data_IF_662084309955
#
_entry.id   IF_662084309955
#
_cell.length_a   1.000
_cell.length_b   1.000
_cell.length_c   1.000
_cell.angle_alpha   90.00
_cell.angle_beta   90.00
_cell.angle_gamma   90.00
#
_symmetry.space_group_name_H-M   'P 1'
#
loop_
_entity.id
_entity.type
_entity.pdbx_description
1 polymer ?
#
# COMPACT_ATOMS: atom_id res chain seq x y z
N UNK A 1 -12.57 5.43 11.62
CA UNK A 1 -10.96 5.25 10.71
C UNK A 1 -10.74 4.08 9.74
N UNK A 2 -10.74 2.62 10.85
CA UNK A 2 -10.73 1.75 10.27
C UNK A 2 -11.45 1.38 8.93
N UNK A 3 -12.98 1.72 8.80
CA UNK A 3 -13.42 1.54 7.79
C UNK A 3 -13.22 2.09 6.05
N UNK A 4 -12.42 3.44 6.66
CA UNK A 4 -11.96 4.65 5.40
C UNK A 4 -10.58 4.27 5.04
N UNK A 5 -9.91 3.66 5.88
CA UNK A 5 -8.44 3.40 5.37
C UNK A 5 -8.77 2.08 4.63
N UNK A 6 -9.46 0.77 5.06
CA UNK A 6 -9.45 -0.06 4.52
C UNK A 6 -10.07 0.18 2.99
N UNK A 7 -11.00 0.67 3.41
CA UNK A 7 -11.74 0.92 1.69
C UNK A 7 -10.87 1.74 0.83
N UNK A 8 -9.95 2.71 1.06
CA UNK A 8 -8.95 3.09 0.40
C UNK A 8 -8.31 2.95 0.00
N UNK A 9 -7.56 1.48 1.03
CA UNK A 9 -6.98 0.32 0.15
C UNK A 9 -7.14 -0.64 -0.60
N UNK A 10 -8.45 -1.17 -0.43
CA UNK A 10 -9.32 -1.69 -1.68
C UNK A 10 -8.97 -1.02 -2.37
N UNK A 11 -9.41 0.17 -2.56
CA UNK A 11 -9.98 0.96 -3.84
C UNK A 11 -8.95 0.99 -5.17
N UNK A 12 -7.46 1.04 -4.09
CA UNK A 12 -6.05 1.39 -4.78
C UNK A 12 -5.63 -0.37 -5.06
N UNK A 13 -5.56 -1.35 -4.75
CA UNK A 13 -4.67 -2.42 -4.84
C UNK A 13 -5.51 -3.36 -5.00
N UNK A 14 -7.32 -3.62 -4.26
CA UNK A 14 -8.09 -4.12 -4.76
C UNK A 14 -7.93 -4.50 -6.08
N UNK A 15 -8.41 -5.82 -6.86
CA UNK A 15 -8.38 -6.55 -8.16
C UNK A 15 -10.10 -6.31 -8.45
N UNK A 16 -10.64 -6.11 -6.99
CA UNK A 16 -12.05 -5.98 -7.81
C UNK A 16 -12.65 -4.91 -7.72
N UNK A 17 -12.14 -3.43 -7.25
CA UNK A 17 -12.66 -2.36 -7.16
C UNK A 17 -12.14 -1.39 -7.94
N UNK A 18 -10.76 -1.57 -8.00
CA UNK A 18 -9.82 -0.76 -8.29
C UNK A 18 -10.18 -0.46 -9.82
N UNK A 19 -9.55 0.62 -10.26
CA UNK A 19 -9.73 1.31 -11.92
C UNK A 19 -9.27 0.04 -13.05
N UNK A 20 -7.80 -0.14 -12.32
CA UNK A 20 -6.93 -1.09 -12.80
C UNK A 20 -7.05 -2.58 -12.99
N UNK A 21 -8.70 -2.73 -12.48
CA UNK A 21 -8.86 -4.25 -12.29
C UNK A 21 -9.44 -5.02 -14.18
N UNK A 22 -9.63 -3.85 -15.13
CA UNK A 22 -9.89 -4.57 -16.73
C UNK A 22 -8.34 -5.22 -17.19
N UNK A 23 -7.44 -4.78 -16.72
CA UNK A 23 -6.30 -5.50 -16.58
C UNK A 23 -5.87 -6.84 -16.65
N UNK A 24 -6.23 -8.09 -16.90
CA UNK A 24 -6.63 -9.19 -16.67
C UNK A 24 -4.93 -9.90 -15.92
N UNK A 25 -4.22 -9.57 -16.17
CA UNK A 25 -2.85 -10.14 -15.44
C UNK A 25 -2.07 -8.93 -14.55
N UNK A 26 -2.30 -9.80 -13.44
CA UNK A 26 -1.62 -9.44 -11.80
C UNK A 26 -0.09 -8.46 -11.84
N UNK A 27 0.72 -9.36 -12.73
CA UNK A 27 1.72 -8.56 -12.75
C UNK A 27 1.69 -7.28 -13.37
N UNK A 28 1.19 -6.94 -14.61
CA UNK A 28 0.78 -5.75 -15.22
C UNK A 28 -0.14 -4.81 -14.23
N UNK A 29 -0.89 -5.19 -13.32
CA UNK A 29 -1.60 -4.44 -12.59
C UNK A 29 -0.56 -4.08 -11.59
N UNK A 30 0.51 -4.74 -10.84
CA UNK A 30 1.22 -4.11 -9.85
C UNK A 30 2.24 -3.57 -10.61
N UNK A 31 2.77 -3.59 -11.97
CA UNK A 31 3.92 -2.80 -12.64
C UNK A 31 3.43 -1.30 -12.78
N UNK A 32 2.16 -1.27 -13.24
CA UNK A 32 1.38 -0.03 -13.45
C UNK A 32 1.34 0.73 -11.96
N UNK A 33 0.90 -0.18 -10.84
CA UNK A 33 1.10 0.81 -9.64
C UNK A 33 2.32 1.05 -9.54
N UNK A 34 3.58 0.19 -9.10
CA UNK A 34 5.37 0.82 -9.59
C UNK A 34 5.36 1.82 -10.06
N UNK A 35 5.23 2.25 -11.26
CA UNK A 35 5.29 3.47 -11.91
C UNK A 35 4.98 4.12 -11.83
N UNK A 36 3.14 4.40 -11.24
CA UNK A 36 2.49 5.44 -10.63
C UNK A 36 3.21 6.28 -9.40
N UNK A 37 3.66 5.19 -8.73
CA UNK A 37 4.21 5.25 -7.12
C UNK A 37 5.54 6.34 -7.67
N UNK A 38 6.36 5.23 -8.71
CA UNK A 38 7.64 6.01 -8.97
C UNK A 38 7.49 7.43 -9.69
N UNK A 39 6.41 7.37 -10.59
CA UNK A 39 6.54 9.21 -10.91
C UNK A 39 6.17 10.03 -10.10
N UNK A 40 5.35 9.60 -8.60
CA UNK A 40 5.41 10.64 -7.31
C UNK A 40 6.40 10.85 -6.71
N UNK A 41 7.57 9.73 -6.65
CA UNK A 41 8.34 9.67 -5.85
C UNK A 41 9.54 10.56 -6.67
N UNK A 42 9.71 10.85 -7.86
CA UNK A 42 10.54 11.43 -8.97
C UNK A 42 9.73 12.98 -8.90
N UNK A 43 8.38 12.85 -8.50
CA UNK A 43 7.95 14.33 -8.42
C UNK A 43 8.22 15.20 -7.41
N UNK A 44 8.48 14.79 -6.34
CA UNK A 44 8.50 14.90 -5.20
C UNK A 44 10.01 15.50 -4.91
N UNK A 45 10.99 14.43 -5.68
CA UNK A 45 12.33 14.54 -5.70
C UNK A 45 12.66 16.01 -6.53
N UNK A 46 12.19 15.77 -7.64
CA UNK A 46 11.98 17.41 -8.63
C UNK A 46 11.87 18.33 -7.91
N UNK A 47 10.55 18.39 -6.97
CA UNK A 47 10.08 19.44 -6.40
C UNK A 47 11.01 20.78 -4.96
N UNK A 48 11.62 19.00 -4.94
CA UNK A 48 12.77 19.22 -3.85
C UNK A 48 13.91 19.93 -4.43
N UNK A 49 14.09 19.84 -5.71
CA UNK A 49 15.42 20.08 -6.58
C UNK A 49 16.82 19.39 -6.25
N UNK A 50 16.27 18.05 -5.56
CA UNK A 50 17.50 17.53 -5.39
C UNK A 50 17.55 16.17 -6.23
N UNK A 51 18.82 15.26 -6.57
CA UNK A 51 18.94 14.08 -6.99
C UNK A 51 19.13 13.07 -6.01
N UNK A 52 20.00 13.80 -4.74
CA UNK A 52 19.97 13.19 -3.79
C UNK A 52 18.82 12.34 -2.55
N UNK A 53 18.00 13.46 -3.00
CA UNK A 53 16.54 13.40 -2.45
C UNK A 53 15.59 12.38 -3.26
N UNK A 54 16.02 11.83 -4.59
CA UNK A 54 15.21 10.75 -5.54
C UNK A 54 15.48 9.61 -4.74
N UNK A 55 16.66 9.09 -4.21
CA UNK A 55 17.32 7.85 -3.67
C UNK A 55 16.22 7.80 -2.35
N UNK A 56 16.07 9.19 -1.53
CA UNK A 56 15.46 8.80 -0.11
C UNK A 56 13.82 9.01 -0.57
N UNK A 57 13.32 9.87 -1.41
CA UNK A 57 11.71 9.28 -1.64
C UNK A 57 11.38 8.47 -2.22
N UNK A 58 12.48 7.61 -2.88
CA UNK A 58 11.59 5.97 -3.23
C UNK A 58 11.88 5.45 -2.17
N UNK A 59 12.68 5.02 -1.11
CA UNK A 59 13.15 4.41 -0.42
C UNK A 59 11.72 4.76 0.79
N UNK A 60 11.67 6.31 1.17
CA UNK A 60 10.66 6.47 1.81
C UNK A 60 8.80 6.33 1.58
N UNK A 61 8.64 6.20 0.33
CA UNK A 61 7.13 5.66 -0.25
C UNK A 61 7.33 4.31 -0.78
N UNK A 62 7.96 3.60 -0.42
CA UNK A 62 8.39 2.59 -0.58
C UNK A 62 8.14 1.45 0.93
N UNK A 63 8.95 1.91 1.81
CA UNK A 63 8.13 2.18 3.39
C UNK A 63 7.30 2.67 3.58
N UNK A 64 6.43 3.63 3.39
CA UNK A 64 5.33 4.11 3.85
C UNK A 64 4.13 3.29 3.15
N UNK A 65 4.38 3.00 1.89
CA UNK A 65 3.42 1.84 0.86
C UNK A 65 3.36 0.91 2.25
N UNK A 66 4.24 0.03 2.44
CA UNK A 66 4.60 -1.23 3.21
C UNK A 66 4.12 -1.16 4.65
N UNK A 67 4.30 0.23 5.21
CA UNK A 67 3.46 -0.02 6.39
C UNK A 67 2.19 -0.01 6.46
N UNK A 68 1.08 0.73 5.58
CA UNK A 68 0.22 0.89 5.62
C UNK A 68 0.08 -0.18 5.46
N UNK A 69 0.15 -1.33 4.08
CA UNK A 69 0.26 -2.44 3.77
C UNK A 69 -0.19 -3.64 5.49
N UNK A 70 0.76 -3.70 6.15
CA UNK A 70 0.98 -4.18 7.40
C UNK A 70 -0.24 -4.07 8.73
N UNK A 71 -0.61 -2.37 8.31
CA UNK A 71 -1.67 -1.72 8.97
C UNK A 71 -2.97 -2.87 8.43
N UNK A 72 -3.56 -2.60 7.70
CA UNK A 72 -4.67 -2.92 6.82
C UNK A 72 -4.61 -4.10 6.79
N UNK A 73 -3.69 -5.08 6.54
CA UNK A 73 -3.43 -6.77 6.68
C UNK A 73 -3.49 -6.97 8.53
N UNK A 74 -2.95 -6.01 9.30
CA UNK A 74 -3.30 -6.67 10.51
C UNK A 74 -4.85 -6.32 11.09
N UNK A 75 -5.66 -5.13 10.84
CA UNK A 75 -7.01 -5.04 10.99
C UNK A 75 -7.36 -5.99 10.10
N UNK A 76 -7.58 -6.26 8.81
CA UNK A 76 -8.18 -7.35 8.34
C UNK A 76 -8.28 -8.54 8.99
N UNK A 77 -7.21 -9.12 9.33
CA UNK A 77 -6.89 -10.34 10.29
C UNK A 77 -7.73 -10.25 11.87
N UNK A 78 -7.46 -9.09 12.13
CA UNK A 78 -8.07 -9.13 13.62
C UNK A 78 -9.69 -9.27 13.21
N UNK A 79 -10.00 -8.28 11.97
CA UNK A 79 -11.74 -8.38 12.05
C UNK A 79 -11.96 -9.96 12.04
N UNK A 80 -11.46 -10.69 10.87
CA UNK A 80 -11.65 -12.12 10.25
C UNK A 80 -11.29 -13.21 11.22
N UNK A 81 -10.21 -13.04 12.04
CA UNK A 81 -10.15 -14.06 13.00
C UNK A 81 -9.58 -13.76 14.51
N UNK A 82 -10.20 -12.94 15.15
CA UNK A 82 -10.04 -12.22 16.24
C UNK A 82 -9.29 -13.31 17.08
N UNK A 83 -9.68 -14.43 17.10
CA UNK A 83 -8.83 -15.90 17.58
C UNK A 83 -7.32 -15.79 17.78
N UNK A 84 -6.86 -15.41 16.49
CA UNK A 84 -5.62 -15.28 16.55
C UNK A 84 -5.11 -14.42 17.36
N UNK A 85 -5.39 -13.42 17.94
CA UNK A 85 -5.19 -12.27 18.42
C UNK A 85 -5.39 -12.56 20.19
N UNK A 86 -6.86 -13.34 20.76
CA UNK A 86 -7.00 -13.44 21.71
C UNK A 86 -5.87 -14.71 22.43
N UNK A 87 -5.45 -16.00 21.66
CA UNK A 87 -4.49 -16.66 22.19
C UNK A 87 -3.15 -16.48 22.70
N UNK A 88 -2.83 -15.15 22.44
CA UNK A 88 -1.46 -14.42 23.03
C UNK A 88 -1.99 -14.30 24.12
N UNK A 89 -2.92 -13.67 24.84
CA UNK A 89 -3.12 -12.94 25.84
C UNK A 89 -3.47 -14.28 27.02
N UNK A 90 -3.37 -15.45 26.97
CA UNK A 90 -3.87 -16.26 27.68
C UNK A 90 -2.75 -17.18 27.97
N UNK A 91 -1.10 -16.65 27.74
CA UNK A 91 -0.07 -17.92 28.13
C UNK A 91 1.06 -16.42 28.59
#
# INVERSE_FOLDING_TARGET
MRKSIVYCWDFVFSHEVSPLRHIPDVAMRHYVLQALGLMWAVAVAVAAGSYTFLAFSVIGHTVLIGAAAITVTTWTAAAAKPELFARGINR
#
